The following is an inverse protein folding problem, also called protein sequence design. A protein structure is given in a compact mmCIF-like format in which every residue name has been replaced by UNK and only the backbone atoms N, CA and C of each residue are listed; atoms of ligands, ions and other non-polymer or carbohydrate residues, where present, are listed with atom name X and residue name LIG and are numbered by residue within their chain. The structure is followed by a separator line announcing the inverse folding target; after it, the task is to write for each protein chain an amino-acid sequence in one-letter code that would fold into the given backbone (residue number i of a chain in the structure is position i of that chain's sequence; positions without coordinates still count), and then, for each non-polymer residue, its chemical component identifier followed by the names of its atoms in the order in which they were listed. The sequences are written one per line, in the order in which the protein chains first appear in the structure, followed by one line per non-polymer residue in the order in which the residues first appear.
data_IF_021679453000
#
_entry.id   IF_021679453000
#
_cell.length_a   1.000
_cell.length_b   1.000
_cell.length_c   1.000
_cell.angle_alpha   90.00
_cell.angle_beta   90.00
_cell.angle_gamma   90.00
#
_symmetry.space_group_name_H-M   'P 1'
#
loop_
_entity.id
_entity.type
_entity.pdbx_description
1 polymer ?
#
# COMPACT_ATOMS: atom_id res chain seq x y z
N UNK A 1 30.31 14.62 29.91
CA UNK A 1 29.45 15.13 30.15
C UNK A 1 28.63 15.36 28.65
N UNK A 2 27.91 14.33 28.69
CA UNK A 2 27.05 14.27 27.13
C UNK A 2 25.55 14.50 27.53
N UNK A 3 25.08 15.52 26.88
CA UNK A 3 24.09 15.94 27.68
C UNK A 3 23.28 15.18 26.15
N UNK A 4 22.33 14.40 26.75
CA UNK A 4 21.19 13.76 26.07
C UNK A 4 19.91 14.55 26.03
N UNK A 5 19.83 15.52 25.28
CA UNK A 5 18.57 16.05 24.68
C UNK A 5 17.70 15.29 24.60
N UNK A 6 16.53 15.51 25.39
CA UNK A 6 15.33 14.92 25.22
C UNK A 6 14.29 15.92 24.35
N UNK A 7 13.98 15.51 22.88
CA UNK A 7 13.32 16.19 22.11
C UNK A 7 11.86 16.64 22.82
N UNK A 8 11.54 15.99 23.21
CA UNK A 8 10.16 16.82 24.29
C UNK A 8 9.48 18.03 24.47
N UNK A 9 10.94 19.19 24.63
CA UNK A 9 10.31 20.37 25.46
C UNK A 9 10.49 21.32 24.72
N UNK A 10 10.51 21.29 23.15
CA UNK A 10 11.17 22.53 22.41
C UNK A 10 9.96 22.86 21.09
N UNK A 11 8.44 22.02 21.32
CA UNK A 11 7.20 22.42 20.63
C UNK A 11 6.10 22.95 20.71
N UNK A 12 5.40 23.74 19.79
CA UNK A 12 4.38 24.22 20.59
C UNK A 12 3.08 23.62 20.91
N UNK A 13 2.73 24.01 22.30
CA UNK A 13 1.62 22.91 23.10
C UNK A 13 0.72 23.05 21.96
N UNK A 14 0.23 21.77 22.09
CA UNK A 14 -1.34 21.38 21.75
C UNK A 14 -1.11 20.63 20.25
N UNK A 15 -0.27 21.00 19.35
CA UNK A 15 -0.27 20.07 18.02
C UNK A 15 -0.32 18.72 18.54
N UNK A 16 -0.75 17.95 17.84
CA UNK A 16 -0.80 15.91 18.15
C UNK A 16 0.64 15.55 16.97
N UNK A 17 1.29 14.70 17.40
CA UNK A 17 2.31 14.11 17.18
C UNK A 17 1.70 13.12 15.93
N UNK A 18 2.13 12.90 14.59
CA UNK A 18 1.73 11.76 13.40
C UNK A 18 2.65 11.03 13.12
N UNK A 19 2.62 10.01 12.55
CA UNK A 19 1.52 9.25 13.01
C UNK A 19 1.04 8.68 14.35
N UNK A 20 -0.21 8.80 13.88
CA UNK A 20 -1.07 8.41 15.46
C UNK A 20 -0.96 6.49 15.90
N UNK A 21 -1.36 6.42 17.01
CA UNK A 21 -1.21 4.59 17.23
C UNK A 21 -2.58 3.79 17.45
N UNK A 22 -2.69 2.91 16.27
CA UNK A 22 -4.28 2.12 16.52
C UNK A 22 -4.53 1.75 18.10
N UNK A 23 -5.32 1.79 18.44
CA UNK A 23 -5.94 0.73 19.77
C UNK A 23 -5.37 -0.38 20.04
N UNK A 24 -5.30 -0.72 21.15
CA UNK A 24 -5.02 -2.09 21.60
C UNK A 24 -6.34 -2.61 21.06
N UNK A 25 -6.26 -4.03 20.95
CA UNK A 25 -7.53 -4.71 20.72
C UNK A 25 -8.37 -4.10 19.63
N UNK A 26 -8.32 -2.82 18.80
CA UNK A 26 -9.01 -2.47 17.51
C UNK A 26 -8.42 -2.31 16.30
N UNK A 27 -7.68 -3.25 16.13
CA UNK A 27 -6.20 -3.00 15.44
C UNK A 27 -6.98 -2.79 13.82
N UNK A 28 -7.89 -2.77 13.26
CA UNK A 28 -8.73 -2.35 12.39
C UNK A 28 -9.11 -0.91 11.87
N UNK A 29 -9.49 -0.59 13.10
CA UNK A 29 -9.72 1.18 13.31
C UNK A 29 -8.70 2.26 13.15
N UNK A 30 -8.68 3.10 12.77
CA UNK A 30 -8.12 4.27 12.81
C UNK A 30 -8.17 4.62 14.24
N UNK A 31 -6.76 5.15 14.31
CA UNK A 31 -6.10 5.66 15.78
C UNK A 31 -7.30 6.51 16.49
N UNK A 32 -7.26 5.85 17.50
CA UNK A 32 -8.63 7.18 18.43
C UNK A 32 -8.18 8.40 18.45
N UNK A 33 -6.87 9.18 18.50
CA UNK A 33 -6.63 10.39 18.39
C UNK A 33 -6.60 10.82 17.02
N UNK A 34 -6.26 10.18 15.86
CA UNK A 34 -6.75 10.66 14.68
C UNK A 34 -8.30 11.03 14.39
N UNK A 35 -9.65 10.06 15.11
CA UNK A 35 -10.47 10.00 14.76
C UNK A 35 -10.89 11.41 15.94
N UNK A 36 -10.38 12.07 16.87
CA UNK A 36 -10.76 13.02 17.63
C UNK A 36 -10.20 14.09 17.28
N UNK A 37 -9.43 14.14 15.95
CA UNK A 37 -8.68 15.36 15.03
C UNK A 37 -9.82 15.51 13.86
N UNK A 38 -10.24 14.08 13.33
CA UNK A 38 -11.15 14.71 12.61
C UNK A 38 -12.75 15.37 12.69
N UNK A 39 -13.06 15.21 14.10
CA UNK A 39 -13.78 15.80 15.01
C UNK A 39 -13.91 17.36 15.30
N UNK A 40 -12.59 18.01 14.89
CA UNK A 40 -12.25 19.13 15.36
C UNK A 40 -12.21 19.84 13.90
N UNK A 41 -12.36 19.66 12.98
CA UNK A 41 -12.54 19.71 11.53
C UNK A 41 -11.88 19.31 10.65
N UNK A 42 -11.94 20.23 9.10
CA UNK A 42 -11.80 20.01 7.57
C UNK A 42 -10.30 19.39 7.72
N UNK A 43 -9.53 20.43 8.32
CA UNK A 43 -8.19 20.85 8.01
C UNK A 43 -7.51 20.59 10.02
N UNK A 44 -6.64 20.29 10.31
CA UNK A 44 -5.99 20.25 11.32
C UNK A 44 -4.53 20.29 11.09
N UNK A 45 -3.51 21.06 12.18
CA UNK A 45 -2.24 20.99 12.18
C UNK A 45 -1.76 19.46 12.86
N UNK A 46 -0.60 18.86 12.94
CA UNK A 46 -0.24 17.93 13.30
C UNK A 46 1.53 17.85 12.93
N UNK A 47 1.91 17.75 14.14
CA UNK A 47 3.52 17.45 14.18
C UNK A 47 4.39 16.42 13.86
N UNK A 48 5.47 16.42 13.06
CA UNK A 48 6.36 15.26 12.38
C UNK A 48 7.37 14.80 13.28
N UNK A 49 8.04 13.80 12.73
CA UNK A 49 9.42 14.35 12.98
C UNK A 49 10.63 14.49 13.39
N UNK A 50 10.77 15.89 12.62
CA UNK A 50 11.39 16.56 12.16
C UNK A 50 10.92 17.79 12.61
N UNK A 51 10.14 17.88 13.62
CA UNK A 51 8.85 19.18 14.09
C UNK A 51 8.66 19.89 13.40
N UNK A 52 8.28 19.89 11.97
CA UNK A 52 7.39 20.25 11.06
C UNK A 52 6.07 20.59 11.12
N UNK A 53 5.22 21.57 10.80
CA UNK A 53 3.67 20.96 11.17
C UNK A 53 2.66 21.34 9.59
N UNK A 54 2.90 20.08 8.98
CA UNK A 54 1.82 20.01 7.81
C UNK A 54 0.07 20.62 8.19
N UNK A 55 -0.65 20.50 7.43
CA UNK A 55 -1.78 20.45 7.35
C UNK A 55 -1.90 18.31 7.21
N UNK A 56 -3.32 18.55 7.96
CA UNK A 56 -3.81 17.40 8.28
C UNK A 56 -5.17 17.37 7.95
N UNK A 57 -5.48 16.42 6.75
CA UNK A 57 -6.90 16.96 6.05
C UNK A 57 -7.92 15.83 6.11
N UNK A 58 -9.00 16.10 7.56
CA UNK A 58 -9.71 14.72 7.64
C UNK A 58 -10.72 14.28 6.96
N UNK A 59 -11.97 15.49 6.66
CA UNK A 59 -12.86 14.73 5.08
C UNK A 59 -12.80 14.50 3.52
N UNK A 60 -13.10 13.41 3.64
CA UNK A 60 -13.28 12.46 2.22
C UNK A 60 -13.25 13.47 0.92
N UNK A 61 -13.85 14.39 1.37
CA UNK A 61 -14.26 15.40 -0.06
C UNK A 61 -12.70 16.14 -0.35
N UNK A 62 -12.54 16.60 0.71
CA UNK A 62 -11.12 17.36 0.70
C UNK A 62 -10.13 16.84 0.51
N UNK A 63 -9.96 15.39 1.18
CA UNK A 63 -8.85 14.79 0.36
C UNK A 63 -8.93 14.36 -1.32
N UNK A 64 -10.24 13.86 -1.56
CA UNK A 64 -10.16 13.58 -3.31
C UNK A 64 -9.87 14.98 -3.71
N UNK A 65 -10.37 16.52 -3.82
CA UNK A 65 -10.15 17.71 -4.61
C UNK A 65 -8.69 17.85 -4.25
N UNK A 66 -8.09 17.76 -3.21
CA UNK A 66 -6.62 18.16 -3.33
C UNK A 66 -5.73 17.17 -3.89
N UNK A 67 -6.50 15.89 -3.82
CA UNK A 67 -5.52 14.90 -4.45
C UNK A 67 -5.72 14.60 -6.32
N UNK A 68 -6.55 15.93 -6.79
CA UNK A 68 -6.83 15.88 -8.18
C UNK A 68 -6.29 17.33 -8.38
N UNK A 69 -6.12 18.46 -7.24
CA UNK A 69 -5.85 19.48 -7.96
C UNK A 69 -4.23 19.72 -8.56
N UNK A 70 -3.69 20.30 -9.52
CA UNK A 70 -2.12 20.05 -9.60
C UNK A 70 -0.97 20.87 -9.33
N UNK A 71 -2.14 22.23 -8.18
CA UNK A 71 -1.12 23.00 -7.32
C UNK A 71 -0.45 22.33 -5.99
N UNK A 72 -0.98 20.59 -5.98
CA UNK A 72 -0.57 19.93 -4.72
C UNK A 72 0.57 18.47 -5.36
N UNK A 73 1.56 19.13 -5.19
CA UNK A 73 2.67 18.19 -5.50
C UNK A 73 2.69 17.24 -4.99
N UNK A 74 3.50 15.98 -5.45
CA UNK A 74 3.98 15.27 -5.24
C UNK A 74 5.60 14.54 -5.03
N UNK A 75 5.97 15.52 -5.86
CA UNK A 75 7.55 15.77 -5.59
C UNK A 75 8.39 16.02 -4.29
N UNK A 76 8.79 14.74 -3.77
CA UNK A 76 9.43 14.66 -2.19
C UNK A 76 10.77 15.24 -2.40
N UNK A 77 10.93 15.80 -3.61
CA UNK A 77 12.81 16.65 -3.81
C UNK A 77 12.25 17.97 -3.16
N UNK A 78 10.85 18.30 -2.91
CA UNK A 78 10.54 19.78 -2.69
C UNK A 78 10.75 20.46 -1.43
N UNK A 79 11.67 21.77 -1.25
CA UNK A 79 11.36 22.12 0.05
C UNK A 79 9.93 22.17 1.09
N UNK A 80 9.96 21.39 2.47
CA UNK A 80 8.57 21.60 2.85
C UNK A 80 7.95 20.28 3.04
N UNK A 81 8.06 19.58 1.62
CA UNK A 81 7.56 18.16 1.75
C UNK A 81 7.83 17.53 2.81
N UNK A 82 6.26 17.23 3.33
CA UNK A 82 6.12 16.20 5.27
C UNK A 82 6.90 14.99 5.06
N UNK A 83 8.01 14.63 4.69
CA UNK A 83 8.96 13.44 4.85
C UNK A 83 8.92 12.51 5.90
N UNK A 84 8.32 10.96 5.49
CA UNK A 84 7.76 10.16 7.13
C UNK A 84 8.92 10.17 7.81
N UNK A 85 10.39 9.90 7.38
CA UNK A 85 11.79 9.65 7.90
C UNK A 85 12.65 11.06 7.18
N UNK A 86 14.22 10.46 8.19
CA UNK A 86 15.15 11.25 7.24
C UNK A 86 15.60 10.52 5.97
N UNK A 87 16.01 11.78 5.00
CA UNK A 87 16.26 10.75 4.00
C UNK A 87 17.89 11.40 3.33
N UNK A 88 18.57 11.06 2.53
CA UNK A 88 19.67 11.01 2.19
C UNK A 88 19.72 11.08 0.75
N UNK A 89 19.78 12.90 -0.31
CA UNK A 89 19.85 12.17 -1.45
C UNK A 89 18.22 12.52 -1.99
N UNK A 90 18.13 12.08 -3.07
CA UNK A 90 16.37 11.57 -3.64
C UNK A 90 15.53 10.67 -3.06
N UNK A 91 14.89 10.80 -2.70
CA UNK A 91 13.85 10.22 -1.82
C UNK A 91 12.76 9.46 -2.61
N UNK A 92 12.89 10.13 -4.19
CA UNK A 92 11.82 9.25 -4.90
C UNK A 92 12.39 8.28 -5.85
N UNK A 93 10.77 7.20 -5.44
CA UNK A 93 10.87 5.95 -6.24
C UNK A 93 10.54 6.13 -7.76
N UNK A 94 11.13 6.43 -8.58
CA UNK A 94 10.15 6.80 -9.93
C UNK A 94 8.84 8.00 -9.73
N UNK A 95 8.41 7.37 -10.85
CA UNK A 95 7.29 8.69 -10.92
C UNK A 95 6.17 8.36 -10.32
N UNK A 96 6.33 7.65 -8.75
CA UNK A 96 5.02 7.93 -8.01
C UNK A 96 5.51 9.19 -7.01
N UNK A 97 6.68 10.31 -6.98
CA UNK A 97 6.81 10.92 -6.38
C UNK A 97 7.31 12.02 -7.29
N UNK A 98 6.63 11.81 -8.30
CA UNK A 98 6.65 13.05 -9.56
C UNK A 98 5.31 14.02 -9.54
N UNK A 99 5.73 15.16 -9.96
CA UNK A 99 4.23 15.92 -11.01
C UNK A 99 4.62 15.52 -12.42
N UNK A 100 3.21 16.31 -12.91
CA UNK A 100 2.92 15.93 -14.58
C UNK A 100 4.19 17.07 -14.96
N UNK A 101 4.69 17.40 -16.06
CA UNK A 101 4.56 15.92 -16.93
C UNK A 101 5.12 14.74 -17.18
N UNK A 102 5.92 14.59 -16.45
CA UNK A 102 6.98 13.57 -15.92
C UNK A 102 6.67 12.40 -15.64
N UNK A 103 5.39 12.44 -14.59
CA UNK A 103 4.60 11.39 -13.81
C UNK A 103 3.55 10.67 -15.09
N UNK A 104 3.48 11.46 -15.98
CA UNK A 104 2.60 11.27 -16.76
C UNK A 104 3.10 10.50 -18.04
N UNK A 105 4.06 10.97 -18.33
CA UNK A 105 5.13 10.44 -19.45
C UNK A 105 5.63 9.23 -18.96
N UNK A 106 6.00 8.72 -17.88
CA UNK A 106 6.64 7.28 -17.49
C UNK A 106 5.90 6.29 -17.14
N UNK A 107 4.32 6.95 -16.32
CA UNK A 107 3.63 6.15 -15.71
C UNK A 107 2.93 5.33 -16.99
N UNK A 108 2.45 5.98 -17.73
CA UNK A 108 2.09 5.70 -19.27
C UNK A 108 3.04 4.12 -20.10
N UNK A 109 4.46 4.72 -19.94
CA UNK A 109 4.83 3.29 -20.17
C UNK A 109 4.94 1.71 -19.34
N UNK A 110 4.24 2.04 -18.52
CA UNK A 110 3.84 0.85 -17.74
C UNK A 110 1.98 0.66 -17.12
N UNK A 111 1.39 1.49 -18.10
CA UNK A 111 0.12 1.34 -17.75
C UNK A 111 -0.50 0.39 -18.39
N UNK A 112 0.04 -0.13 -19.47
CA UNK A 112 -0.63 -1.41 -20.34
C UNK A 112 -1.10 -2.31 -19.79
N UNK A 113 0.51 -2.94 -19.48
CA UNK A 113 0.44 -4.56 -18.66
C UNK A 113 -1.10 -4.12 -17.58
N UNK A 114 -1.13 -3.62 -16.89
CA UNK A 114 -1.96 -3.28 -15.53
C UNK A 114 -3.37 -2.64 -16.30
N UNK A 115 -3.89 -2.93 -17.49
CA UNK A 115 -5.06 -2.99 -18.00
C UNK A 115 -6.55 -3.62 -17.57
N UNK A 116 -7.47 -3.43 -17.43
CA UNK A 116 -8.45 -4.38 -16.60
C UNK A 116 -8.62 -5.84 -17.59
N UNK A 117 -8.60 -5.81 -19.00
CA UNK A 117 -8.26 -6.96 -19.91
C UNK A 117 -7.14 -7.52 -19.92
N UNK A 118 -6.09 -6.97 -19.51
CA UNK A 118 -5.00 -7.81 -19.34
C UNK A 118 -4.70 -8.54 -18.31
N UNK A 119 -5.13 -8.01 -17.03
CA UNK A 119 -5.25 -8.11 -15.30
C UNK A 119 -5.90 -9.13 -15.74
N UNK A 120 -7.18 -9.23 -16.21
CA UNK A 120 -8.23 -10.21 -16.34
C UNK A 120 -8.15 -12.30 -16.67
N UNK A 121 -6.78 -11.26 -17.85
CA UNK A 121 -6.18 -12.59 -18.54
C UNK A 121 -4.84 -13.31 -17.85
N UNK A 122 -4.87 -12.99 -16.40
CA UNK A 122 -4.03 -13.55 -15.88
C UNK A 122 -4.68 -14.33 -14.62
N UNK A 123 -5.99 -13.96 -14.47
CA UNK A 123 -7.36 -14.80 -13.45
C UNK A 123 -6.76 -16.80 -13.44
N UNK A 124 -6.52 -17.10 -14.37
CA UNK A 124 -5.93 -19.13 -14.58
C UNK A 124 -4.64 -18.76 -13.86
N UNK A 125 -3.71 -17.95 -14.05
CA UNK A 125 -2.30 -18.76 -13.76
C UNK A 125 -2.35 -17.86 -11.78
N UNK A 126 -3.29 -16.30 -11.47
CA UNK A 126 -3.51 -16.54 -10.24
C UNK A 126 -4.08 -17.46 -9.51
N UNK A 127 -5.10 -17.63 -9.98
CA UNK A 127 -6.04 -19.55 -9.81
C UNK A 127 -4.78 -20.10 -9.05
N UNK A 128 -4.24 -20.63 -10.19
CA UNK A 128 -3.12 -21.74 -9.76
C UNK A 128 -2.27 -21.47 -9.21
N UNK A 129 -1.31 -20.09 -9.24
CA UNK A 129 -1.07 -20.07 -7.66
C UNK A 129 -1.41 -20.26 -6.23
N UNK A 130 -2.55 -19.22 -6.31
CA UNK A 130 -3.59 -20.01 -5.09
C UNK A 130 -3.71 -21.11 -4.55
N UNK A 131 -4.26 -21.90 -5.87
CA UNK A 131 -4.68 -23.72 -5.29
C UNK A 131 -3.13 -24.11 -5.22
N UNK A 132 -1.85 -23.93 -5.91
CA UNK A 132 -1.05 -24.73 -5.36
C UNK A 132 -0.65 -24.52 -3.74
N UNK A 133 -0.55 -23.34 -3.43
CA UNK A 133 0.32 -22.44 -2.23
C UNK A 133 -1.05 -23.14 -1.24
N UNK A 134 -2.29 -23.10 -1.31
CA UNK A 134 -3.26 -23.71 -0.77
C UNK A 134 -2.89 -25.20 -0.29
N UNK A 135 -2.18 -26.38 -1.93
CA UNK A 135 -2.09 -27.44 -1.30
C UNK A 135 -0.88 -28.07 -1.01
N UNK A 136 -0.03 -27.02 -0.59
CA UNK A 136 1.09 -27.38 0.26
C UNK A 136 1.12 -26.69 1.27
N UNK A 137 0.16 -25.98 1.71
CA UNK A 137 0.12 -25.32 2.69
C UNK A 137 -1.09 -26.87 4.02
N UNK A 138 -2.26 -27.16 3.06
CA UNK A 138 -3.07 -28.57 3.24
C UNK A 138 -2.40 -29.36 3.91
N UNK A 139 -1.14 -30.09 2.68
CA UNK A 139 -0.09 -31.22 3.27
C UNK A 139 1.43 -31.12 4.27
N UNK A 140 0.94 -29.75 4.51
CA UNK A 140 2.23 -29.16 5.88
C UNK A 140 1.23 -29.99 7.00
N UNK A 141 2.55 -29.00 8.31
CA UNK A 141 1.81 -29.02 9.70
C UNK A 141 1.25 -27.85 9.97
N UNK A 142 0.16 -28.68 10.60
CA UNK A 142 -0.72 -27.15 11.43
C UNK A 142 -0.29 -27.02 13.28
N UNK A 143 -0.24 -25.91 13.46
CA UNK A 143 -0.71 -24.79 12.73
C UNK A 143 0.38 -24.14 11.79
N UNK A 144 0.24 -22.95 11.08
CA UNK A 144 1.13 -22.73 9.80
C UNK A 144 0.71 -21.16 10.19
N UNK A 145 1.90 -20.17 9.66
CA UNK A 145 1.58 -18.75 9.65
C UNK A 145 1.45 -18.84 7.86
N UNK A 146 0.11 -17.78 7.78
CA UNK A 146 -0.49 -17.69 6.92
C UNK A 146 0.15 -16.48 6.20
N UNK A 147 0.91 -15.97 6.88
CA UNK A 147 1.79 -14.88 6.32
C UNK A 147 2.87 -15.50 5.18
N UNK A 148 3.58 -16.32 6.15
CA UNK A 148 5.03 -16.65 5.13
C UNK A 148 4.50 -17.74 4.33
N UNK A 149 3.60 -18.61 4.61
CA UNK A 149 2.66 -19.75 3.61
C UNK A 149 2.10 -19.37 2.50
N UNK A 150 1.42 -18.68 2.22
CA UNK A 150 0.59 -17.94 2.10
C UNK A 150 0.43 -16.38 1.35
N UNK A 151 0.58 -15.46 2.32
CA UNK A 151 -0.09 -14.51 1.85
C UNK A 151 1.02 -13.60 1.07
N UNK A 152 1.97 -13.53 1.84
CA UNK A 152 3.50 -13.08 0.66
C UNK A 152 3.96 -13.96 -0.65
N UNK A 153 3.89 -15.23 -0.50
CA UNK A 153 3.99 -15.90 -1.41
C UNK A 153 3.05 -15.53 -2.83
N UNK A 154 2.00 -15.85 -2.52
CA UNK A 154 0.82 -15.52 -3.90
C UNK A 154 1.24 -13.59 -5.02
N UNK A 155 1.26 -12.78 -4.11
CA UNK A 155 1.51 -11.74 -4.89
C UNK A 155 2.88 -11.58 -5.51
N UNK A 156 3.79 -12.40 -4.63
CA UNK A 156 5.19 -12.26 -5.06
C UNK A 156 5.33 -12.90 -6.03
N UNK A 157 4.90 -14.07 -6.34
CA UNK A 157 4.40 -14.70 -7.70
C UNK A 157 4.15 -14.39 -8.91
N UNK A 158 2.77 -13.72 -8.21
CA UNK A 158 2.12 -12.94 -9.70
C UNK A 158 3.15 -12.00 -10.06
N UNK A 159 3.28 -10.80 -9.31
CA UNK A 159 4.40 -9.73 -9.75
C UNK A 159 5.62 -10.12 -10.53
N UNK A 160 6.35 -11.31 -9.64
CA UNK A 160 7.29 -11.58 -10.41
C UNK A 160 6.63 -12.27 -12.28
N UNK A 161 5.90 -13.06 -12.41
CA UNK A 161 5.32 -13.51 -13.73
C UNK A 161 5.01 -12.06 -14.59
N UNK A 162 4.41 -11.05 -13.87
CA UNK A 162 3.86 -10.08 -14.62
C UNK A 162 5.22 -9.01 -15.18
N UNK A 163 6.20 -8.95 -14.28
CA UNK A 163 7.36 -8.23 -14.59
C UNK A 163 8.37 -9.18 -15.40
N UNK A 164 8.31 -10.84 -15.76
CA UNK A 164 9.12 -11.47 -15.73
C UNK A 164 10.33 -11.59 -14.99
N UNK A 165 10.42 -11.34 -13.54
CA UNK A 165 11.69 -11.56 -13.01
C UNK A 165 11.59 -12.99 -12.11
N UNK A 166 12.44 -13.61 -12.22
CA UNK A 166 12.26 -15.25 -12.12
C UNK A 166 12.37 -15.27 -10.60
N UNK A 167 11.62 -16.17 -10.30
CA UNK A 167 10.90 -16.34 -8.69
C UNK A 167 12.07 -16.94 -8.06
N UNK A 168 13.77 -17.89 -8.46
CA UNK A 168 14.05 -18.55 -7.52
C UNK A 168 15.09 -17.51 -6.88
N UNK A 169 14.98 -15.96 -7.21
CA UNK A 169 15.81 -15.45 -6.48
C UNK A 169 14.86 -14.62 -5.61
N UNK A 170 13.61 -15.12 -5.21
CA UNK A 170 12.81 -14.33 -4.26
C UNK A 170 13.15 -13.53 -2.79
N UNK A 171 13.80 -14.81 -2.25
CA UNK A 171 14.48 -14.64 -1.06
C UNK A 171 15.64 -13.01 -1.30
N UNK A 172 16.05 -12.57 -2.27
CA UNK A 172 16.66 -11.21 -2.57
C UNK A 172 16.16 -10.36 -2.30
N UNK A 173 15.20 -10.39 -3.13
CA UNK A 173 14.25 -8.93 -3.00
C UNK A 173 13.63 -8.62 -2.52
N UNK A 174 12.57 -9.65 -1.85
CA UNK A 174 12.01 -9.75 -0.44
C UNK A 174 13.18 -9.18 0.62
N UNK A 175 13.91 -9.72 0.72
CA UNK A 175 14.80 -9.03 2.03
C UNK A 175 15.12 -7.57 1.72
N UNK A 176 15.53 -7.28 0.26
CA UNK A 176 16.04 -5.60 0.17
C UNK A 176 14.35 -4.98 0.31
N UNK A 177 13.53 -5.75 -0.24
CA UNK A 177 11.73 -4.76 -0.68
C UNK A 177 11.24 -5.02 1.08
N UNK A 178 11.68 -5.53 1.89
CA UNK A 178 10.99 -5.41 2.99
C UNK A 178 12.15 -4.10 4.19
N UNK A 179 13.19 -3.95 3.17
CA UNK A 179 14.14 -2.79 4.17
C UNK A 179 13.53 -1.63 3.74
N UNK A 180 13.24 -1.34 2.38
CA UNK A 180 12.61 -0.06 1.88
C UNK A 180 11.45 -0.03 2.54
N UNK A 181 10.16 -0.99 3.24
CA UNK A 181 9.03 -0.61 3.63
C UNK A 181 9.10 -0.23 4.77
N UNK A 182 10.03 -0.72 6.05
CA UNK A 182 10.23 -0.25 7.13
C UNK A 182 10.53 1.25 7.66
N UNK A 183 9.80 1.88 8.49
CA UNK A 183 9.69 3.22 8.77
C UNK A 183 11.58 3.73 9.86
N UNK A 184 11.59 2.82 10.21
CA UNK A 184 13.13 3.16 10.81
C UNK A 184 14.03 2.18 10.60
N UNK A 185 14.89 2.86 9.29
CA UNK A 185 15.66 1.69 8.95
C UNK A 185 16.89 2.96 8.62
N UNK A 186 17.71 3.11 8.66
CA UNK A 186 19.18 4.11 8.50
C UNK A 186 19.02 4.55 6.87
N UNK A 187 19.26 5.89 6.55
CA UNK A 187 19.24 5.95 5.16
C UNK A 187 20.45 5.27 4.41
N UNK A 188 21.40 5.46 4.74
CA UNK A 188 22.52 4.19 4.21
C UNK A 188 22.04 2.78 3.57
N UNK A 189 21.29 2.03 4.70
CA UNK A 189 20.58 0.95 4.55
C UNK A 189 19.77 1.03 3.91
N UNK A 190 18.97 2.07 3.52
CA UNK A 190 17.59 2.20 2.77
C UNK A 190 18.07 2.56 1.70
N UNK A 191 19.62 3.22 1.29
CA UNK A 191 19.81 3.41 -0.10
C UNK A 191 20.67 2.31 -0.82
N UNK A 192 21.06 1.54 -0.07
CA UNK A 192 21.59 0.27 -0.16
C UNK A 192 21.13 -0.65 -0.65
N UNK A 193 19.82 -0.77 0.21
CA UNK A 193 18.78 -1.84 -0.41
C UNK A 193 18.33 -1.63 -1.77
N UNK A 194 17.74 -0.22 -1.92
CA UNK A 194 17.45 0.12 -3.46
C UNK A 194 18.52 0.05 -4.53
N UNK A 195 19.44 0.59 -4.29
CA UNK A 195 20.76 0.27 -5.36
C UNK A 195 20.97 -0.99 -5.35
N UNK A 196 20.85 -2.48 -4.54
CA UNK A 196 20.73 -3.61 -4.58
C UNK A 196 19.22 -4.01 -5.89
N UNK A 197 18.56 -3.59 -5.73
CA UNK A 197 17.24 -4.14 -6.36
C UNK A 197 17.45 -3.06 -7.82
N UNK A 198 17.58 -2.21 -8.03
CA UNK A 198 18.43 -1.84 -9.25
C UNK A 198 19.26 -2.11 -10.11
N UNK A 199 20.14 -2.40 -9.02
CA UNK A 199 21.22 -3.06 -9.57
C UNK A 199 20.87 -4.78 -10.26
N UNK A 200 20.12 -5.50 -9.97
CA UNK A 200 19.42 -6.69 -10.01
C UNK A 200 18.57 -6.64 -10.86
N UNK A 201 18.05 -5.57 -11.46
CA UNK A 201 16.70 -5.06 -12.40
C UNK A 201 17.49 -4.82 -13.60
N UNK A 202 18.64 -4.02 -13.44
CA UNK A 202 19.21 -3.30 -15.28
C UNK A 202 20.11 -4.59 -15.37
N UNK A 203 20.87 -5.92 -14.40
CA UNK A 203 20.81 -6.83 -14.96
C UNK A 203 20.15 -8.20 -15.36
N UNK A 204 18.85 -8.08 -14.93
CA UNK A 204 17.49 -8.85 -16.11
C UNK A 204 17.43 -7.80 -17.19
N UNK A 205 17.25 -7.12 -17.17
CA UNK A 205 16.91 -6.33 -18.18
C UNK A 205 18.19 -6.14 -18.97
N UNK A 206 19.12 -6.15 -18.94
CA UNK A 206 20.64 -6.63 -19.70
C UNK A 206 20.28 -7.76 -20.60
N UNK A 207 19.70 -9.02 -19.92
CA UNK A 207 19.86 -10.57 -20.41
C UNK A 207 18.62 -10.47 -21.36
N UNK A 208 17.35 -9.38 -21.21
CA UNK A 208 16.11 -9.36 -21.47
C UNK A 208 16.48 -8.29 -23.07
N UNK A 209 17.33 -7.75 -22.88
CA UNK A 209 18.07 -7.19 -24.33
C UNK A 209 18.21 -7.94 -25.41
N UNK A 210 18.96 -8.66 -24.70
CA UNK A 210 19.34 -9.97 -25.98
C UNK A 210 17.92 -11.06 -26.11
N UNK A 211 17.47 -11.54 -25.09
CA UNK A 211 16.51 -12.51 -25.41
C UNK A 211 14.85 -11.74 -24.74
N UNK A 212 13.85 -10.59 -25.51
CA UNK A 212 13.23 -10.45 -25.12
C UNK A 212 11.91 -11.26 -24.76
N UNK A 213 11.00 -11.27 -23.59
CA UNK A 213 9.80 -12.12 -23.84
C UNK A 213 8.35 -11.53 -23.59
N UNK A 214 6.94 -11.90 -23.91
CA UNK A 214 6.21 -10.84 -23.30
C UNK A 214 5.81 -10.53 -21.85
N UNK A 215 6.79 -10.00 -21.39
CA UNK A 215 6.55 -9.61 -20.06
C UNK A 215 7.13 -7.56 -19.95
N UNK A 216 6.51 -7.10 -18.94
CA UNK A 216 7.08 -5.85 -18.35
C UNK A 216 8.16 -5.15 -18.66
N UNK A 217 9.07 -6.01 -17.72
CA UNK A 217 10.32 -5.50 -18.23
C UNK A 217 11.18 -5.50 -19.42
N UNK A 218 10.48 -6.62 -20.32
CA UNK A 218 10.84 -6.55 -21.78
C UNK A 218 10.53 -5.41 -22.68
N UNK A 219 9.18 -4.85 -22.09
CA UNK A 219 8.36 -3.61 -22.38
C UNK A 219 9.35 -2.47 -22.42
N UNK A 220 9.94 -1.86 -20.88
CA UNK A 220 10.58 -1.60 -21.03
C UNK A 220 11.86 -1.40 -21.37
N UNK A 221 12.51 -2.27 -21.88
CA UNK A 221 13.63 -2.70 -22.39
C UNK A 221 13.37 -2.28 -23.92
N UNK A 222 12.69 -2.89 -24.74
CA UNK A 222 12.15 -1.80 -25.79
C UNK A 222 12.15 -0.48 -25.89
N UNK A 223 11.60 0.33 -24.51
CA UNK A 223 11.56 1.97 -24.77
C UNK A 223 13.06 2.08 -24.74
N UNK A 224 13.77 1.70 -24.01
CA UNK A 224 15.55 1.75 -23.89
C UNK A 224 15.88 1.55 -25.17
N UNK A 225 15.62 0.64 -25.65
CA UNK A 225 16.54 0.58 -27.26
C UNK A 225 15.78 1.92 -28.28
N UNK A 226 14.75 2.69 -28.10
CA UNK A 226 13.99 3.47 -28.77
C UNK A 226 14.51 5.01 -28.03
N UNK A 227 15.02 4.80 -27.04
CA UNK A 227 15.88 6.25 -26.82
C UNK A 227 14.33 6.61 -25.80
N UNK A 228 13.88 6.44 -25.58
CA UNK A 228 12.48 7.39 -24.60
C UNK A 228 12.79 7.22 -23.55
N UNK A 229 13.52 6.23 -22.88
CA UNK A 229 13.94 5.93 -21.20
C UNK A 229 15.30 5.29 -21.07
N UNK A 230 15.82 6.51 -20.32
CA UNK A 230 17.01 5.47 -19.71
C UNK A 230 17.05 4.24 -19.25
N UNK A 231 18.35 3.76 -19.06
CA UNK A 231 18.53 2.23 -18.45
C UNK A 231 17.88 2.35 -16.22
N UNK A 232 18.26 3.52 -16.26
CA UNK A 232 18.25 3.68 -14.64
C UNK A 232 16.73 4.14 -14.45
N UNK A 233 16.43 5.15 -15.26
CA UNK A 233 14.68 5.25 -15.11
C UNK A 233 13.93 3.86 -15.19
N UNK A 234 14.54 3.00 -16.87
CA UNK A 234 14.07 1.69 -16.29
C UNK A 234 13.53 0.40 -14.86
N UNK A 235 14.91 0.71 -14.50
CA UNK A 235 15.13 0.03 -13.22
C UNK A 235 14.60 -0.02 -12.25
N UNK A 236 14.37 1.99 -11.97
CA UNK A 236 13.92 2.44 -10.98
C UNK A 236 12.40 2.33 -11.12
N UNK A 237 12.24 2.17 -12.41
CA UNK A 237 10.38 2.08 -12.35
C UNK A 237 10.06 0.51 -11.97
N UNK A 238 11.08 -0.77 -12.10
CA UNK A 238 10.81 -2.09 -12.15
C UNK A 238 11.31 -2.04 -10.60
N UNK A 239 12.17 -1.02 -9.80
CA UNK A 239 11.67 -1.51 -8.55
C UNK A 239 10.11 -1.13 -7.35
N UNK A 240 9.77 0.05 -8.32
CA UNK A 240 9.05 0.55 -7.74
C UNK A 240 7.90 -0.52 -8.26
N UNK A 241 7.47 -0.83 -8.92
CA UNK A 241 6.20 -1.82 -9.40
C UNK A 241 6.73 -3.17 -8.70
N UNK A 242 8.15 -4.03 -8.29
CA UNK A 242 8.08 -5.29 -7.60
C UNK A 242 7.95 -4.87 -6.32
N UNK A 243 8.46 -3.69 -6.00
CA UNK A 243 7.93 -3.67 -4.08
C UNK A 243 6.22 -3.37 -3.92
N UNK A 244 5.63 -2.50 -4.92
CA UNK A 244 4.57 -2.23 -4.34
C UNK A 244 3.49 -2.94 -5.11
N UNK A 245 3.98 -4.00 -6.31
CA UNK A 245 3.05 -5.25 -6.11
C UNK A 245 3.32 -6.68 -5.34
N UNK A 246 4.12 -6.45 -4.67
CA UNK A 246 4.40 -7.57 -2.93
C UNK A 246 3.85 -7.22 -2.35
N UNK A 247 4.68 -6.39 -1.76
CA UNK A 247 4.19 -6.22 -0.08
C UNK A 247 2.80 -5.74 0.38
N UNK A 248 2.31 -4.83 -0.88
CA UNK A 248 0.83 -4.22 -0.23
C UNK A 248 0.10 -5.24 -0.30
N UNK A 249 -0.40 -6.35 -1.58
CA UNK A 249 -1.28 -7.08 -1.48
C UNK A 249 -1.37 -8.41 -0.14
N UNK A 250 0.19 -8.73 0.19
CA UNK A 250 -0.04 -9.64 1.05
C UNK A 250 -1.01 -9.04 2.70
N UNK A 251 -0.10 -8.14 2.64
CA UNK A 251 -0.90 -7.57 4.12
C UNK A 251 -2.11 -7.02 3.89
N UNK A 252 -2.84 -7.01 2.38
CA UNK A 252 -4.27 -7.13 2.50
C UNK A 252 -5.04 -8.42 3.10
N UNK A 253 -4.04 -8.88 2.22
CA UNK A 253 -4.31 -10.52 2.21
C UNK A 253 -4.50 -10.88 3.64
N UNK A 254 -3.40 -10.77 4.23
CA UNK A 254 -3.06 -11.29 6.04
C UNK A 254 -4.48 -10.08 7.08
N UNK A 255 -4.62 -8.96 6.41
CA UNK A 255 -5.69 -8.16 7.23
C UNK A 255 -6.83 -8.75 7.14
N UNK A 256 -7.08 -8.74 5.60
CA UNK A 256 -8.37 -9.26 5.52
C UNK A 256 -9.14 -10.61 6.08
N UNK A 257 -8.22 -11.42 5.64
CA UNK A 257 -8.30 -12.76 6.56
C UNK A 257 -8.38 -12.68 8.06
N UNK A 258 -7.83 -11.87 8.66
CA UNK A 258 -7.81 -11.64 10.05
C UNK A 258 -9.05 -10.94 10.11
N UNK A 259 -9.89 -10.31 9.55
CA UNK A 259 -11.10 -9.19 9.75
C UNK A 259 -12.16 -10.26 9.79
N UNK A 260 -12.05 -10.93 8.29
CA UNK A 260 -13.39 -11.62 7.77
C UNK A 260 -13.71 -12.96 9.45
N UNK A 261 -12.47 -13.47 9.68
CA UNK A 261 -12.27 -14.46 11.57
C UNK A 261 -12.91 -13.90 12.31
N UNK A 262 -12.33 -12.41 12.37
CA UNK A 262 -13.23 -11.51 13.61
C UNK A 262 -14.67 -11.22 13.08
N UNK A 263 -15.25 -11.57 11.99
CA UNK A 263 -16.45 -11.12 11.37
C UNK A 263 -16.90 -12.73 11.01
N UNK A 264 -17.47 -13.54 11.73
CA UNK A 264 -17.92 -14.82 11.08
C UNK A 264 -19.15 -15.00 10.43
N UNK A 265 -19.92 -13.29 10.14
CA UNK A 265 -21.30 -13.67 9.79
C UNK A 265 -21.25 -13.24 8.29
N UNK A 266 -19.99 -12.34 8.18
CA UNK A 266 -19.60 -11.81 6.81
C UNK A 266 -18.47 -12.98 5.71
N UNK A 267 -18.33 -13.41 7.06
CA UNK A 267 -17.02 -14.81 6.48
C UNK A 267 -17.79 -15.70 5.77
N UNK A 268 -18.94 -16.04 6.42
CA UNK A 268 -20.08 -17.15 6.27
C UNK A 268 -20.81 -16.87 4.75
N UNK A 269 -21.04 -15.51 4.54
CA UNK A 269 -21.68 -15.04 3.21
C UNK A 269 -20.21 -15.08 2.05
N UNK A 270 -19.34 -14.83 2.74
CA UNK A 270 -18.29 -14.67 1.02
C UNK A 270 -18.09 -16.36 1.28
N UNK A 271 -17.87 -16.78 1.94
CA UNK A 271 -17.61 -18.47 2.01
C UNK A 271 -18.38 -19.25 1.21
N UNK A 272 -20.24 -18.86 1.62
CA UNK A 272 -21.15 -19.87 0.62
C UNK A 272 -21.80 -18.75 -0.23
N UNK A 273 -21.26 -17.93 -1.13
CA UNK A 273 -21.59 -17.49 -2.73
C UNK A 273 -20.58 -17.63 -3.46
N UNK A 274 -21.80 -18.12 -4.95
CA UNK A 274 -20.63 -18.10 -5.98
C UNK A 274 -21.09 -16.77 -6.76
N UNK A 275 -21.08 -15.97 -6.51
CA UNK A 275 -22.23 -14.63 -6.71
C UNK A 275 -20.88 -13.41 -7.31
N UNK A 276 -19.25 -13.67 -8.23
CA UNK A 276 -19.22 -12.28 -8.66
C UNK A 276 -19.03 -11.34 -8.09
N UNK A 277 -20.06 -10.86 -8.10
CA UNK A 277 -20.12 -9.31 -7.63
C UNK A 277 -20.39 -8.75 -6.14
N UNK A 278 -20.98 -10.14 -5.33
CA UNK A 278 -20.17 -10.00 -3.99
C UNK A 278 -19.26 -10.16 -3.74
N UNK A 279 -18.25 -10.87 -4.15
CA UNK A 279 -16.76 -10.93 -3.91
C UNK A 279 -16.03 -9.63 -4.18
N UNK A 280 -16.55 -9.47 -5.05
CA UNK A 280 -15.91 -7.97 -5.49
C UNK A 280 -16.24 -6.95 -4.61
N UNK A 281 -17.18 -6.55 -4.38
CA UNK A 281 -18.06 -5.87 -3.56
C UNK A 281 -17.65 -5.82 -1.98
N UNK A 282 -17.37 -6.98 -1.61
CA UNK A 282 -16.22 -7.53 -0.68
C UNK A 282 -14.93 -7.21 -0.64
N UNK A 283 -14.32 -7.50 -1.39
CA UNK A 283 -12.76 -6.24 -1.54
C UNK A 283 -13.09 -5.10 -1.76
N UNK A 284 -13.72 -4.55 -2.02
CA UNK A 284 -13.67 -3.07 -2.03
C UNK A 284 -14.12 -2.42 -0.57
N UNK A 285 -15.11 -3.44 0.24
CA UNK A 285 -15.23 -3.01 1.56
C UNK A 285 -14.03 -3.05 2.32
N UNK A 286 -13.44 -4.70 2.18
CA UNK A 286 -11.83 -4.63 3.21
C UNK A 286 -11.08 -3.59 2.57
N UNK A 287 -11.10 -3.25 1.56
CA UNK A 287 -9.84 -2.30 1.27
C UNK A 287 -10.12 -1.14 1.85
N UNK A 288 -11.56 -0.48 1.66
CA UNK A 288 -12.24 0.96 2.17
C UNK A 288 -11.60 0.20 3.98
N UNK A 289 -12.66 -0.85 4.57
CA UNK A 289 -12.05 -1.02 6.34
C UNK A 289 -10.44 -1.15 6.58
N UNK A 290 -10.02 -1.25 5.68
CA UNK A 290 -7.92 -2.34 6.70
C UNK A 290 -7.39 -0.88 6.56
N UNK A 291 -7.18 -0.09 5.25
CA UNK A 291 -6.36 0.78 5.14
C UNK A 291 -4.87 0.27 5.41
N UNK A 292 -4.07 -0.10 4.68
CA UNK A 292 -2.51 -0.77 5.01
C UNK A 292 -1.95 0.34 4.56
N UNK A 293 -2.21 1.62 3.95
CA UNK A 293 -1.07 2.36 3.91
C UNK A 293 -1.88 3.99 4.97
N UNK A 294 -1.47 3.21 6.10
CA UNK A 294 -1.78 4.19 7.45
C UNK A 294 -1.32 5.50 7.48
N UNK A 295 -0.14 6.03 6.68
CA UNK A 295 0.74 6.78 6.95
C UNK A 295 -0.02 8.29 6.19
N UNK A 296 -1.31 7.91 5.71
CA UNK A 296 -1.33 9.17 4.72
C UNK A 296 -0.70 9.36 3.19
N UNK A 297 -1.62 9.55 2.26
CA UNK A 297 -0.70 10.55 1.01
C UNK A 297 -0.30 11.65 1.50
N UNK A 298 0.98 11.92 1.28
CA UNK A 298 1.79 13.44 1.65
C UNK A 298 2.02 13.99 0.01
N UNK A 299 1.72 15.64 0.14
CA UNK A 299 2.26 16.16 -0.87
C UNK A 299 2.75 17.64 -0.35
N UNK A 300 2.65 18.46 -1.11
CA UNK A 300 2.93 19.48 -0.68
C UNK A 300 2.03 21.37 -1.72
N UNK A 301 1.75 21.92 -0.93
CA UNK A 301 1.25 22.91 -1.73
C UNK A 301 1.88 23.78 -2.73
N UNK A 302 1.72 24.03 -4.06
CA UNK A 302 2.83 24.74 -5.08
C UNK A 302 2.28 26.78 -4.68
N UNK A 303 1.23 26.47 -4.80
CA UNK A 303 0.43 27.70 -4.51
C UNK A 303 -0.75 27.87 -3.38
N UNK A 304 -1.03 29.00 -3.18
CA UNK A 304 -2.16 29.14 -1.84
C UNK A 304 -3.41 28.46 -2.73
N UNK A 305 -4.17 27.44 -1.83
CA UNK A 305 -5.65 27.04 -1.81
C UNK A 305 -5.90 27.03 -0.67
N UNK A 306 -7.70 27.54 -1.06
CA UNK A 306 -8.86 27.80 -0.27
C UNK A 306 -9.40 26.31 -0.37
N UNK A 307 -9.90 25.87 0.78
CA UNK A 307 -10.62 24.84 1.19
C UNK A 307 -11.38 24.60 2.14
N UNK A 308 -12.55 24.07 2.12
CA UNK A 308 -13.69 24.03 3.50
C UNK A 308 -13.82 25.56 4.21
N UNK A 309 -13.16 26.58 3.56
CA UNK A 309 -13.15 27.55 4.53
C UNK A 309 -11.62 28.31 5.32
N UNK A 310 -10.61 27.20 4.84
CA UNK A 310 -9.63 27.28 5.21
C UNK A 310 -8.34 27.40 3.91
N UNK A 311 -7.47 28.28 4.67
CA UNK A 311 -6.26 28.60 3.58
C UNK A 311 -5.19 27.49 4.00
N UNK A 312 -4.64 26.69 2.90
CA UNK A 312 -3.79 26.03 2.85
C UNK A 312 -2.53 27.24 2.07
N UNK A 313 -1.08 27.57 2.47
CA UNK A 313 -0.18 28.20 1.94
C UNK A 313 0.12 27.32 1.39
N UNK A 314 1.15 28.30 -0.06
CA UNK A 314 2.11 27.82 -0.56
C UNK A 314 3.98 27.52 -0.16
N UNK A 315 3.95 26.55 -0.10
CA UNK A 315 4.94 25.64 0.63
C UNK A 315 4.01 25.15 1.77
N UNK A 316 3.16 24.54 2.48
CA UNK A 316 2.72 23.91 3.30
C UNK A 316 2.91 22.59 2.64
N UNK A 317 2.78 21.72 3.45
CA UNK A 317 2.99 20.04 3.80
C UNK A 317 1.83 19.80 4.30
N UNK A 318 1.04 19.01 3.53
CA UNK A 318 0.00 18.00 3.29
C UNK A 318 -0.34 16.75 3.22
N UNK A 319 -0.91 16.31 4.32
CA UNK A 319 -1.08 14.96 4.71
C UNK A 319 -2.40 14.44 4.49
N UNK A 320 -2.64 13.46 3.54
CA UNK A 320 -4.44 12.96 3.38
C UNK A 320 -4.20 11.76 4.11
N UNK A 321 -4.72 11.43 5.17
CA UNK A 321 -5.00 10.07 5.62
C UNK A 321 -6.42 9.09 5.29
N UNK A 322 -5.88 8.45 4.71
CA UNK A 322 -6.91 7.38 3.86
C UNK A 322 -8.06 6.63 5.02
N UNK A 323 -7.13 6.21 6.33
CA UNK A 323 -7.88 5.48 7.14
C UNK A 323 -9.09 6.21 7.77
N UNK A 324 -9.04 7.53 8.15
CA UNK A 324 -10.40 8.14 8.55
C UNK A 324 -11.47 8.79 7.18
N UNK A 325 -10.78 9.15 5.66
CA UNK A 325 -11.82 9.56 4.76
C UNK A 325 -12.08 8.38 4.10
N UNK A 326 -11.64 7.07 4.69
CA UNK A 326 -12.43 5.91 4.43
C UNK A 326 -13.85 5.34 5.24
N UNK A 327 -13.92 6.34 6.77
CA UNK A 327 -14.53 6.27 7.39
C UNK A 327 -15.28 7.28 8.09
N UNK A 328 -15.40 7.88 6.98
CA UNK A 328 -16.35 9.50 6.56
C UNK A 328 -17.84 8.70 6.47
N UNK A 329 -18.74 9.65 7.53
CA UNK A 329 -19.92 9.23 7.59
C UNK A 329 -21.24 9.65 6.89
N UNK A 330 -21.02 10.53 6.08
CA UNK A 330 -21.23 11.34 5.04
C UNK A 330 -21.31 10.80 3.85
N UNK A 331 -20.19 10.09 3.56
CA UNK A 331 -20.17 9.05 2.30
C UNK A 331 -20.30 7.18 2.91
N UNK A 332 -20.15 7.12 3.68
CA UNK A 332 -20.36 5.49 3.98
C UNK A 332 -21.24 5.56 5.71
N UNK A 333 -22.08 5.29 5.24
CA UNK A 333 -23.04 5.14 6.79
C UNK A 333 -22.57 4.31 7.29
N UNK A 334 -22.56 4.46 8.87
CA UNK A 334 -22.39 3.00 9.66
C UNK A 334 -21.06 3.19 9.38
N UNK A 335 -19.98 3.81 9.30
CA UNK A 335 -18.46 3.51 9.05
C UNK A 335 -17.23 2.21 9.15
N UNK A 336 -17.81 2.26 10.70
CA UNK A 336 -17.37 1.02 11.34
C UNK A 336 -16.99 0.27 11.50
N UNK A 337 -18.92 -0.31 10.70
CA UNK A 337 -18.90 -1.41 10.53
C UNK A 337 -18.93 -2.28 9.18
N UNK A 338 -17.76 -3.32 9.62
CA UNK A 338 -17.64 -4.25 8.19
C UNK A 338 -19.02 -4.76 7.62
N UNK A 339 -19.29 -4.38 6.65
CA UNK A 339 -20.70 -5.11 5.59
C UNK A 339 -20.00 -5.17 4.36
N UNK A 340 -19.54 -6.02 3.94
CA UNK A 340 -19.36 -6.68 2.68
C UNK A 340 -20.55 -6.73 1.49
N UNK A 341 -21.04 -6.36 1.78
CA UNK A 341 -22.27 -5.49 0.69
C UNK A 341 -22.51 -4.35 0.35
N UNK A 342 -21.94 -3.64 1.37
CA UNK A 342 -22.01 -2.00 1.13
C UNK A 342 -21.56 -1.28 -0.34
N UNK A 343 -22.05 -0.60 -0.95
CA UNK A 343 -20.94 0.06 -2.07
C UNK A 343 -19.84 0.92 -1.55
N UNK A 344 -18.91 -0.03 -1.38
CA UNK A 344 -17.57 1.04 -1.11
C UNK A 344 -16.84 1.19 -1.88
N UNK A 345 -17.27 1.36 -3.24
CA UNK A 345 -16.37 1.26 -4.86
C UNK A 345 -15.66 2.26 -4.70
N UNK A 346 -16.32 4.23 -4.12
CA UNK A 346 -15.55 5.02 -4.00
C UNK A 346 -14.48 5.44 -2.57
N UNK A 347 -14.01 4.34 -2.20
CA UNK A 347 -13.35 4.24 -1.12
C UNK A 347 -11.64 4.87 -1.48
N UNK A 348 -11.16 5.50 -0.69
CA UNK A 348 -9.68 6.47 -1.08
C UNK A 348 -8.51 5.76 -0.93
N UNK A 349 -8.53 4.04 -1.10
CA UNK A 349 -7.85 3.07 -0.12
C UNK A 349 -6.81 3.26 -1.30
N UNK A 350 -6.57 2.72 -2.92
CA UNK A 350 -5.95 3.60 -3.59
C UNK A 350 -5.41 4.60 -4.32
N UNK A 351 -5.76 5.96 -3.41
CA UNK A 351 -5.57 7.49 -3.69
C UNK A 351 -6.61 7.54 -4.68
N UNK A 352 -6.38 8.60 -5.36
CA UNK A 352 -7.50 9.79 -6.44
C UNK A 352 -6.34 10.37 -7.04
N UNK A 353 -7.11 10.87 -7.93
CA UNK A 353 -6.18 11.41 -8.80
C UNK A 353 -5.11 11.00 -9.90
N UNK A 354 -4.31 11.64 -10.51
CA UNK A 354 -3.17 11.18 -11.22
C UNK A 354 -2.89 9.86 -10.78
N UNK A 355 -2.21 10.27 -8.98
CA UNK A 355 -1.30 9.42 -8.86
C UNK A 355 -2.03 7.76 -8.08
N UNK A 356 -3.33 7.57 -8.71
CA UNK A 356 -4.29 6.91 -7.78
C UNK A 356 -3.41 5.57 -8.96
N UNK A 357 -3.66 4.24 -7.26
CA UNK A 357 -2.94 3.21 -7.75
C UNK A 357 -2.89 2.83 -9.32
N UNK A 358 -1.56 2.32 -9.51
CA UNK A 358 -1.48 1.97 -10.72
C UNK A 358 -2.09 0.30 -10.80
N UNK A 359 -1.68 -0.50 -9.85
CA UNK A 359 -1.35 -1.94 -9.49
C UNK A 359 -2.92 -2.11 -8.92
N UNK A 360 -4.12 -1.05 -8.93
CA UNK A 360 -5.35 -1.59 -8.23
C UNK A 360 -6.54 -2.71 -8.99
N UNK A 361 -6.07 -3.06 -10.49
CA UNK A 361 -7.10 -4.02 -10.91
C UNK A 361 -6.71 -5.31 -10.65
N UNK A 362 -4.84 -5.35 -10.64
CA UNK A 362 -4.48 -6.30 -10.17
C UNK A 362 -4.63 -7.00 -9.27
N UNK A 363 -4.69 -5.74 -8.01
CA UNK A 363 -4.83 -6.30 -6.45
C UNK A 363 -6.42 -6.88 -6.24
N UNK A 364 -6.94 -6.28 -6.87
CA UNK A 364 -8.72 -6.96 -6.58
C UNK A 364 -8.44 -8.10 -7.43
N UNK A 365 -8.20 -8.40 -8.45
CA UNK A 365 -8.24 -9.79 -8.89
C UNK A 365 -7.51 -10.95 -8.07
N UNK A 366 -6.48 -10.26 -7.30
CA UNK A 366 -5.47 -10.87 -6.27
C UNK A 366 -6.44 -11.64 -5.16
N UNK A 367 -7.22 -10.36 -4.66
CA UNK A 367 -7.92 -10.56 -3.56
C UNK A 367 -9.22 -11.29 -3.78
N UNK A 368 -10.08 -11.00 -4.83
CA UNK A 368 -10.82 -11.97 -4.93
C UNK A 368 -11.10 -13.27 -5.52
N UNK A 369 -9.62 -13.92 -5.92
CA UNK A 369 -9.02 -15.41 -5.93
C UNK A 369 -8.85 -15.87 -4.56
N UNK A 370 -8.04 -14.77 -4.01
CA UNK A 370 -7.92 -15.21 -2.70
C UNK A 370 -8.87 -15.49 -1.71
N UNK A 371 -9.56 -14.58 -1.14
CA UNK A 371 -10.64 -14.79 -0.42
C UNK A 371 -11.55 -15.97 -0.72
N UNK A 372 -12.06 -15.71 -1.80
CA UNK A 372 -13.18 -16.93 -2.36
C UNK A 372 -12.51 -18.05 -2.56
N UNK A 373 -11.26 -18.30 -2.76
CA UNK A 373 -10.86 -19.37 -2.94
C UNK A 373 -10.42 -20.34 -1.60
N UNK A 374 -9.42 -19.49 -0.66
CA UNK A 374 -9.25 -19.98 0.53
C UNK A 374 -10.42 -20.47 1.49
N UNK A 375 -11.53 -19.54 1.46
CA UNK A 375 -12.61 -19.97 2.29
C UNK A 375 -13.46 -20.92 2.17
N UNK A 376 -13.36 -21.25 0.55
CA UNK A 376 -14.12 -22.27 -0.20
C UNK A 376 -13.30 -24.09 0.23
N UNK A 377 -12.00 -24.03 -0.31
CA UNK A 377 -11.16 -25.00 -0.18
C UNK A 377 -11.13 -25.04 1.95
N UNK A 378 -10.85 -23.76 2.91
CA UNK A 378 -10.58 -24.17 4.21
C UNK A 378 -11.91 -23.66 4.87
N UNK A 379 -12.93 -24.04 5.12
CA UNK A 379 -14.09 -23.41 5.60
C UNK A 379 -14.20 -23.51 7.13
N UNK A 380 -13.13 -24.29 7.79
CA UNK A 380 -12.80 -24.31 8.99
C UNK A 380 -11.48 -23.63 9.41
N UNK A 381 -10.99 -22.81 8.79
CA UNK A 381 -9.88 -22.13 8.87
C UNK A 381 -10.10 -21.12 10.42
N UNK A 382 -9.03 -20.77 11.37
CA UNK A 382 -9.26 -20.15 12.60
C UNK A 382 -7.73 -19.75 13.24
N UNK A 383 -7.95 -18.60 13.45
CA UNK A 383 -7.03 -18.57 14.49
C UNK A 383 -6.36 -19.40 15.70
N UNK A 384 -5.41 -19.51 15.80
CA UNK A 384 -4.80 -20.41 16.83
C UNK A 384 -4.62 -19.68 18.45
N UNK A 385 -4.41 -18.12 17.95
CA UNK A 385 -4.00 -17.10 19.22
C UNK A 385 -5.27 -15.99 19.25
N UNK A 386 -5.38 -15.64 20.53
CA UNK A 386 -5.81 -14.17 20.67
C UNK A 386 -5.37 -13.05 19.75
N UNK A 387 -6.58 -11.87 19.29
CA UNK A 387 -6.32 -10.98 18.60
C UNK A 387 -5.50 -10.42 19.04
N UNK A 388 -4.92 -9.78 20.50
CA UNK A 388 -4.43 -9.09 20.98
C UNK A 388 -3.01 -9.44 21.45
N UNK A 389 -2.83 -10.96 20.43
CA UNK A 389 -1.06 -11.58 20.90
C UNK A 389 -0.71 -11.13 19.82
N UNK A 390 -1.15 -11.07 18.37
CA UNK A 390 -0.62 -11.10 16.94
C UNK A 390 0.12 -9.62 16.99
N UNK A 391 1.58 -9.64 16.20
CA UNK A 391 2.44 -8.78 16.12
C UNK A 391 2.07 -7.79 14.98
N UNK A 392 1.38 -6.78 15.33
CA UNK A 392 1.10 -5.81 13.85
C UNK A 392 2.34 -5.01 14.18
N UNK A 393 2.26 -4.68 12.80
CA UNK A 393 3.28 -3.84 11.82
C UNK A 393 3.47 -2.34 12.16
N UNK A 394 3.30 -2.08 13.70
CA UNK A 394 3.69 -0.47 13.83
C UNK A 394 4.55 0.22 13.61
N UNK A 395 5.44 -0.30 13.01
CA UNK A 395 6.72 0.18 12.78
C UNK A 395 6.72 0.29 11.14
N UNK A 396 6.34 -0.45 10.31
CA UNK A 396 5.88 -0.28 9.16
C UNK A 396 5.35 1.36 8.19
N UNK A 397 5.62 1.11 7.26
CA UNK A 397 4.86 1.99 6.10
C UNK A 397 3.34 1.54 5.42
N UNK A 398 3.42 0.23 5.42
CA UNK A 398 2.50 -0.86 5.26
C UNK A 398 1.99 -1.28 6.46
N UNK A 399 1.24 -1.33 7.07
CA UNK A 399 0.40 -1.80 7.92
C UNK A 399 -0.07 -3.14 7.87
N UNK A 400 0.02 -4.00 8.47
CA UNK A 400 -0.29 -5.47 8.33
C UNK A 400 -0.08 -6.61 9.94
N UNK A 401 0.13 -7.62 9.97
CA UNK A 401 0.66 -8.41 10.89
C UNK A 401 2.43 -9.19 10.58
N UNK A 402 2.76 -9.22 11.44
CA UNK A 402 4.11 -10.32 10.78
C UNK A 402 3.84 -11.81 11.22
N UNK A 403 3.05 -12.00 11.48
CA UNK A 403 2.34 -13.81 11.45
C UNK A 403 0.79 -13.51 11.84
N UNK A 404 0.52 -14.37 11.19
CA UNK A 404 -1.14 -14.89 11.22
C UNK A 404 -0.92 -16.23 11.86
N UNK A 405 -0.99 -16.81 12.72
CA UNK A 405 -0.92 -18.04 12.85
C UNK A 405 -2.34 -19.31 13.10
N UNK A 406 -2.44 -19.68 12.05
CA UNK A 406 -3.71 -20.34 11.79
C UNK A 406 -3.76 -21.68 11.46
N UNK A 407 -4.97 -22.52 11.92
CA UNK A 407 -5.24 -24.05 11.75
C UNK A 407 -6.68 -24.16 10.80
N UNK A 408 -6.78 -25.40 11.11
CA UNK A 408 -8.20 -25.96 10.12
C UNK A 408 -8.89 -27.07 10.65
#
# INVERSE_FOLDING_TARGET
MTSTLNPADEYPAGIPAFPMTRATGCPFDPPPALRAEQQQGPLVKVRLWDGSTPWLVTRYADQRALLSDPRVSADSAQPGFPLHAPVQGTSGISFIQMDDPEHARLRRMVTAPFAIKRVEAMRPAVQKIVDDLIDVMLAGPTPVDLVEAFALPVPSLVICELLGVPYTEHDFFQTNSKVLIKRDVPPEQRAAARANLAGYLGDLMAEKMASPADDLLSGLVARVKAGELSRDEAAQMGVLLLIAGHETTANMIALGTLALLENPGELALLRDTDDPELVASAVDELLRYLNITHSGRRRLALDDIEISGELIRAGDGIIMPNDIGNRDPDVFPDPDLLDIRRDARHHVAFGFGVHQCLGQPLARLELQVVYSTLYRRIPTLRLTTDLERLPFKHDGNVYGVYELPVAW
#
